data_IF_632302153983
#
_entry.id   IF_632302153983
#
_cell.length_a   1.000
_cell.length_b   1.000
_cell.length_c   1.000
_cell.angle_alpha   90.00
_cell.angle_beta   90.00
_cell.angle_gamma   90.00
#
_symmetry.space_group_name_H-M   'P 1'
#
loop_
_entity.id
_entity.type
_entity.pdbx_description
1 polymer ?
#
# COMPACT_ATOMS: atom_id res chain seq x y z
N UNK A 1 -51.78 -33.65 -7.30
CA UNK A 1 -51.48 -34.17 -6.12
C UNK A 1 -50.07 -33.45 -6.79
N UNK A 2 -49.23 -32.04 -6.27
CA UNK A 2 -47.84 -31.67 -5.82
C UNK A 2 -47.68 -30.52 -5.20
N UNK A 3 -47.71 -31.22 -3.79
CA UNK A 3 -47.40 -29.94 -3.10
C UNK A 3 -46.20 -29.56 -3.09
N UNK A 4 -46.18 -28.71 -3.51
CA UNK A 4 -44.86 -27.96 -3.83
C UNK A 4 -43.95 -28.07 -2.35
N UNK A 5 -42.97 -28.82 -1.92
CA UNK A 5 -41.85 -28.42 -0.83
C UNK A 5 -41.48 -27.34 -1.25
N UNK A 6 -41.91 -25.68 -1.28
CA UNK A 6 -41.12 -24.78 -0.70
C UNK A 6 -40.28 -24.65 0.11
N UNK A 7 -39.13 -24.11 0.20
CA UNK A 7 -38.43 -24.12 1.46
C UNK A 7 -37.91 -22.61 1.39
N UNK A 8 -37.92 -22.34 2.45
CA UNK A 8 -37.43 -20.62 2.29
C UNK A 8 -36.25 -21.03 2.88
N UNK A 9 -35.13 -20.34 2.20
CA UNK A 9 -33.39 -20.31 2.63
C UNK A 9 -32.79 -18.93 2.96
N UNK A 10 -32.86 -18.75 4.04
CA UNK A 10 -32.48 -17.09 4.41
C UNK A 10 -30.82 -17.69 4.82
N UNK A 11 -30.21 -16.29 3.90
CA UNK A 11 -28.38 -16.53 3.69
C UNK A 11 -28.69 -15.30 4.01
N UNK A 12 -27.22 -15.73 5.28
CA UNK A 12 -26.57 -14.76 5.68
C UNK A 12 -27.12 -13.28 6.49
N UNK A 13 -28.47 -13.34 6.45
CA UNK A 13 -29.74 -12.57 7.04
C UNK A 13 -29.87 -11.35 5.88
N UNK A 14 -29.17 -11.86 4.59
CA UNK A 14 -29.21 -10.52 3.89
C UNK A 14 -30.87 -11.02 3.05
N UNK A 15 -31.25 -12.20 2.19
CA UNK A 15 -31.95 -12.47 1.65
C UNK A 15 -32.54 -13.83 1.78
N UNK A 16 -33.60 -13.84 1.86
CA UNK A 16 -34.41 -15.31 1.87
C UNK A 16 -34.88 -15.91 0.11
N UNK A 17 -34.75 -16.81 0.29
CA UNK A 17 -34.89 -17.47 -0.89
C UNK A 17 -36.28 -18.22 -1.08
N UNK A 18 -37.12 -18.71 -2.01
CA UNK A 18 -38.14 -19.50 -1.66
C UNK A 18 -38.05 -20.47 -2.80
N UNK A 19 -37.46 -21.42 -2.55
CA UNK A 19 -37.00 -22.76 -3.24
C UNK A 19 -37.20 -24.11 -3.53
N UNK A 20 -37.52 -24.61 -4.59
CA UNK A 20 -38.19 -26.23 -4.42
C UNK A 20 -36.91 -27.64 -4.07
N UNK A 21 -37.18 -27.70 -2.65
CA UNK A 21 -36.25 -28.41 -1.87
C UNK A 21 -36.11 -29.72 -2.70
N UNK A 22 -36.54 -30.30 -3.67
CA UNK A 22 -36.50 -31.68 -4.11
C UNK A 22 -35.09 -31.19 -5.45
N UNK A 23 -35.52 -30.06 -6.26
CA UNK A 23 -34.54 -29.14 -6.92
C UNK A 23 -33.17 -29.14 -6.33
N UNK A 24 -33.11 -28.92 -5.16
CA UNK A 24 -31.72 -28.60 -4.95
C UNK A 24 -30.96 -29.52 -3.77
N UNK A 25 -32.10 -30.59 -3.35
CA UNK A 25 -31.36 -31.99 -2.85
C UNK A 25 -30.99 -33.10 -3.96
N UNK A 26 -31.37 -32.44 -5.54
CA UNK A 26 -31.10 -33.74 -6.20
C UNK A 26 -29.65 -33.33 -6.50
N UNK A 27 -29.00 -31.82 -6.69
CA UNK A 27 -27.33 -31.28 -7.04
C UNK A 27 -26.91 -31.79 -5.91
N UNK A 28 -27.19 -31.06 -4.69
CA UNK A 28 -26.54 -30.56 -3.10
C UNK A 28 -26.37 -32.16 -1.58
N UNK A 29 -25.39 -32.62 -2.15
CA UNK A 29 -25.46 -33.35 -0.86
C UNK A 29 -25.36 -32.71 0.42
N UNK A 30 -25.05 -31.78 0.68
CA UNK A 30 -25.66 -30.62 2.04
C UNK A 30 -26.81 -30.34 2.19
N UNK A 31 -27.73 -30.16 1.25
CA UNK A 31 -29.01 -30.25 1.28
C UNK A 31 -29.78 -31.50 1.51
N UNK A 32 -29.06 -32.53 0.95
CA UNK A 32 -29.41 -33.97 1.11
C UNK A 32 -29.77 -34.66 1.97
N UNK A 33 -28.63 -34.04 2.65
CA UNK A 33 -28.42 -34.50 4.19
C UNK A 33 -29.12 -33.86 4.96
N UNK A 34 -29.07 -32.61 5.65
CA UNK A 34 -30.15 -32.11 6.05
C UNK A 34 -31.54 -32.31 5.81
N UNK A 35 -32.22 -32.61 4.65
CA UNK A 35 -33.13 -32.58 4.55
C UNK A 35 -33.54 -34.47 4.90
N UNK A 36 -32.97 -35.11 4.95
CA UNK A 36 -33.25 -36.30 5.97
C UNK A 36 -33.31 -36.00 7.37
N UNK A 37 -33.14 -35.16 8.12
CA UNK A 37 -32.99 -34.68 9.45
C UNK A 37 -34.13 -33.58 9.85
N UNK A 38 -34.57 -32.86 8.97
CA UNK A 38 -35.37 -32.61 9.56
C UNK A 38 -36.53 -32.58 8.62
N UNK A 39 -37.22 -33.42 9.19
CA UNK A 39 -38.97 -33.97 9.00
C UNK A 39 -39.77 -32.58 9.44
N UNK A 40 -40.00 -31.65 8.63
CA UNK A 40 -41.19 -30.39 9.09
C UNK A 40 -40.67 -29.36 8.94
N UNK A 41 -39.52 -28.98 8.92
CA UNK A 41 -39.20 -27.42 8.61
C UNK A 41 -38.97 -26.90 7.59
N UNK A 42 -40.04 -25.93 6.99
CA UNK A 42 -39.81 -25.06 5.66
C UNK A 42 -38.41 -24.07 5.76
N UNK A 43 -38.23 -23.72 6.87
CA UNK A 43 -37.20 -22.69 6.54
C UNK A 43 -35.68 -23.57 6.93
N UNK A 44 -34.86 -23.24 5.99
CA UNK A 44 -33.19 -23.15 6.59
C UNK A 44 -32.34 -22.47 6.69
N UNK A 45 -31.74 -21.99 7.44
CA UNK A 45 -30.60 -20.93 7.33
C UNK A 45 -28.95 -21.22 6.95
N UNK A 46 -28.27 -20.90 6.18
CA UNK A 46 -27.16 -20.58 5.80
C UNK A 46 -26.20 -19.62 6.47
N UNK A 47 -25.97 -19.75 7.66
CA UNK A 47 -25.45 -18.67 8.54
C UNK A 47 -23.74 -18.85 7.73
N UNK A 48 -22.79 -18.01 7.13
CA UNK A 48 -21.49 -17.85 6.69
C UNK A 48 -21.39 -18.29 5.42
N UNK A 49 -22.73 -18.52 4.58
CA UNK A 49 -22.61 -18.20 3.27
C UNK A 49 -21.48 -18.25 2.22
N UNK A 50 -20.31 -18.45 1.65
CA UNK A 50 -19.26 -17.95 1.36
C UNK A 50 -20.18 -17.21 -0.27
N UNK A 51 -19.68 -15.69 -0.40
CA UNK A 51 -19.84 -14.68 -0.97
C UNK A 51 -21.61 -14.48 -1.15
N UNK A 52 -22.10 -14.98 -0.21
CA UNK A 52 -23.69 -13.56 0.26
C UNK A 52 -24.62 -14.63 -0.40
N UNK A 53 -25.93 -13.74 -0.90
CA UNK A 53 -26.96 -14.04 -1.35
C UNK A 53 -26.52 -14.34 -3.39
N UNK A 54 -25.40 -13.20 -3.37
CA UNK A 54 -25.15 -13.36 -4.89
C UNK A 54 -24.81 -14.78 -5.25
N UNK A 55 -23.82 -15.15 -4.29
CA UNK A 55 -23.50 -16.51 -4.76
C UNK A 55 -24.05 -17.77 -4.30
N UNK A 56 -25.54 -17.72 -3.66
CA UNK A 56 -26.33 -18.48 -3.67
C UNK A 56 -27.53 -18.40 -5.04
N UNK A 57 -27.80 -17.15 -5.43
CA UNK A 57 -28.69 -17.02 -6.34
C UNK A 57 -27.58 -18.00 -7.61
N UNK A 58 -26.47 -17.61 -7.98
CA UNK A 58 -25.91 -18.37 -9.15
C UNK A 58 -25.88 -20.02 -9.01
N UNK A 59 -25.45 -20.77 -7.42
CA UNK A 59 -25.78 -21.89 -7.41
C UNK A 59 -27.68 -22.52 -7.78
N UNK A 60 -28.28 -21.61 -7.56
CA UNK A 60 -29.89 -22.16 -7.58
C UNK A 60 -30.21 -22.20 -9.14
N UNK A 61 -29.50 -20.96 -9.71
CA UNK A 61 -29.42 -20.55 -11.11
C UNK A 61 -29.06 -22.33 -11.96
N UNK A 62 -27.86 -22.39 -11.08
CA UNK A 62 -27.60 -23.66 -11.68
C UNK A 62 -28.31 -24.91 -11.40
N UNK A 63 -28.63 -24.91 -10.42
CA UNK A 63 -30.02 -26.35 -10.19
C UNK A 63 -31.08 -26.37 -11.39
N UNK A 64 -31.63 -24.97 -11.32
CA UNK A 64 -32.67 -24.91 -11.99
C UNK A 64 -32.50 -24.92 -13.41
N UNK A 65 -31.22 -24.55 -14.10
CA UNK A 65 -31.22 -24.50 -15.12
C UNK A 65 -30.49 -26.27 -15.42
N UNK A 66 -31.13 -27.21 -15.41
CA UNK A 66 -30.76 -28.54 -15.06
C UNK A 66 -29.08 -28.85 -15.01
N UNK A 67 -28.43 -28.38 -14.40
CA UNK A 67 -27.00 -28.41 -13.92
C UNK A 67 -26.52 -27.85 -14.84
N UNK A 68 -26.64 -26.81 -16.02
CA UNK A 68 -25.93 -25.92 -16.57
C UNK A 68 -25.62 -24.24 -16.12
N UNK A 69 -24.67 -24.03 -16.19
CA UNK A 69 -24.40 -22.70 -16.12
C UNK A 69 -23.16 -21.81 -16.69
N UNK A 70 -23.06 -20.62 -17.25
CA UNK A 70 -21.87 -20.31 -18.11
C UNK A 70 -20.92 -20.01 -16.85
N UNK A 71 -19.47 -20.26 -16.65
CA UNK A 71 -18.81 -20.01 -15.85
C UNK A 71 -17.87 -18.80 -16.76
N UNK A 72 -17.63 -17.89 -16.01
CA UNK A 72 -16.88 -16.56 -16.37
C UNK A 72 -15.83 -16.37 -15.35
N UNK A 73 -14.73 -15.88 -15.71
CA UNK A 73 -14.15 -14.98 -14.48
C UNK A 73 -14.71 -13.93 -13.20
N UNK A 74 -15.84 -13.30 -14.28
CA UNK A 74 -16.68 -12.44 -13.05
C UNK A 74 -17.40 -13.46 -11.79
N UNK A 75 -17.98 -14.55 -11.99
CA UNK A 75 -18.68 -15.45 -11.26
C UNK A 75 -18.05 -16.95 -10.85
N UNK A 76 -16.86 -16.84 -11.44
CA UNK A 76 -16.13 -18.62 -11.15
C UNK A 76 -15.26 -18.32 -9.53
N UNK A 77 -15.60 -17.40 -9.07
CA UNK A 77 -14.83 -17.80 -7.18
C UNK A 77 -16.27 -17.78 -6.75
N UNK A 78 -17.18 -17.00 -6.79
CA UNK A 78 -19.06 -17.27 -6.12
C UNK A 78 -18.96 -18.61 -6.10
N UNK A 79 -19.29 -19.07 -7.59
CA UNK A 79 -19.82 -20.54 -7.83
C UNK A 79 -18.74 -21.32 -7.04
N UNK A 80 -17.36 -21.18 -7.18
CA UNK A 80 -16.74 -22.12 -6.75
C UNK A 80 -16.39 -22.60 -5.26
N UNK A 81 -16.70 -21.61 -4.67
CA UNK A 81 -17.57 -21.27 -3.22
C UNK A 81 -18.05 -21.71 -2.40
N UNK A 82 -19.55 -21.10 -3.46
CA UNK A 82 -20.78 -21.23 -2.98
C UNK A 82 -21.45 -23.02 -3.58
N UNK A 83 -20.19 -23.83 -4.54
CA UNK A 83 -20.37 -25.25 -4.98
C UNK A 83 -20.10 -25.81 -3.87
N UNK A 84 -18.35 -25.36 -3.36
CA UNK A 84 -18.27 -26.34 -2.40
C UNK A 84 -18.72 -26.00 -1.22
N UNK A 85 -19.12 -25.11 -0.51
CA UNK A 85 -20.22 -24.97 0.58
C UNK A 85 -21.34 -25.88 0.45
N UNK A 86 -22.10 -25.97 -0.28
CA UNK A 86 -23.38 -26.78 -0.73
C UNK A 86 -22.98 -27.94 -1.23
N UNK A 87 -21.84 -28.58 -1.44
CA UNK A 87 -21.27 -30.03 -1.61
C UNK A 87 -21.94 -30.29 -2.94
N UNK A 88 -22.01 -29.63 -4.07
CA UNK A 88 -22.25 -30.14 -5.67
C UNK A 88 -21.07 -30.23 -6.43
N UNK A 89 -20.82 -31.89 -6.48
CA UNK A 89 -19.79 -32.33 -7.20
C UNK A 89 -19.91 -32.20 -8.46
N UNK A 90 -20.53 -31.77 -9.05
CA UNK A 90 -20.83 -31.34 -10.93
C UNK A 90 -19.78 -30.34 -11.24
N UNK A 91 -20.73 -29.50 -10.57
CA UNK A 91 -20.29 -27.98 -10.14
C UNK A 91 -18.90 -27.49 -9.44
N UNK A 92 -18.38 -28.48 -8.56
CA UNK A 92 -16.79 -28.27 -8.23
C UNK A 92 -16.13 -29.22 -9.30
N UNK A 93 -15.85 -30.19 -9.92
CA UNK A 93 -15.50 -30.55 -11.32
C UNK A 93 -15.00 -29.54 -12.11
N UNK A 94 -16.36 -28.82 -12.40
CA UNK A 94 -16.42 -27.72 -13.82
C UNK A 94 -15.73 -26.63 -13.27
N UNK A 95 -15.84 -26.01 -11.87
CA UNK A 95 -14.98 -25.13 -11.32
C UNK A 95 -13.36 -25.48 -10.96
N UNK A 96 -13.51 -26.16 -11.00
CA UNK A 96 -11.77 -26.75 -10.89
C UNK A 96 -11.55 -26.74 -12.46
N UNK A 97 -11.63 -27.10 -13.03
CA UNK A 97 -10.98 -27.78 -14.64
C UNK A 97 -10.93 -25.73 -15.39
N UNK A 98 -11.85 -25.17 -15.10
CA UNK A 98 -11.80 -23.90 -15.42
C UNK A 98 -10.73 -22.90 -14.75
N UNK A 99 -10.16 -23.03 -13.45
CA UNK A 99 -9.05 -22.69 -12.44
C UNK A 99 -8.52 -23.45 -12.93
N UNK A 100 -7.76 -24.45 -13.38
CA UNK A 100 -6.85 -25.39 -14.12
C UNK A 100 -6.41 -24.68 -15.26
N UNK A 101 -6.98 -23.92 -15.78
CA UNK A 101 -7.34 -22.88 -17.31
C UNK A 101 -6.64 -21.54 -17.00
N UNK A 102 -7.09 -20.94 -15.54
CA UNK A 102 -6.29 -19.63 -15.35
C UNK A 102 -5.30 -19.07 -16.27
N UNK A 103 -4.31 -19.71 -16.47
CA UNK A 103 -3.71 -19.31 -17.38
C UNK A 103 -3.64 -18.50 -19.06
N UNK A 104 -4.82 -19.32 -19.43
CA UNK A 104 -5.22 -18.65 -20.54
C UNK A 104 -5.77 -17.41 -20.68
N UNK A 105 -6.11 -16.79 -19.51
CA UNK A 105 -6.97 -16.24 -19.33
C UNK A 105 -6.37 -14.54 -19.97
N UNK A 106 -7.03 -13.77 -20.70
CA UNK A 106 -6.60 -12.36 -21.16
C UNK A 106 -6.38 -11.21 -19.86
N UNK A 107 -5.45 -10.25 -19.99
CA UNK A 107 -5.27 -9.28 -18.62
C UNK A 107 -6.59 -9.10 -18.44
N UNK A 108 -7.55 -8.29 -19.32
CA UNK A 108 -9.11 -8.01 -18.90
C UNK A 108 -9.99 -9.15 -18.21
N UNK A 109 -10.11 -10.04 -19.03
CA UNK A 109 -10.56 -11.28 -17.84
C UNK A 109 -10.31 -11.42 -16.53
N UNK A 110 -8.65 -11.35 -16.23
CA UNK A 110 -8.21 -11.46 -15.13
C UNK A 110 -8.72 -10.39 -14.10
N UNK A 111 -8.21 -9.22 -14.57
CA UNK A 111 -8.83 -8.12 -13.54
C UNK A 111 -10.13 -8.47 -13.47
N UNK A 112 -11.19 -8.67 -13.81
CA UNK A 112 -12.22 -8.65 -13.81
C UNK A 112 -12.93 -10.09 -12.65
N UNK A 113 -11.81 -11.20 -13.00
CA UNK A 113 -12.00 -12.15 -11.82
C UNK A 113 -11.35 -11.52 -10.39
N UNK A 114 -10.52 -10.95 -10.35
CA UNK A 114 -9.90 -9.92 -9.25
C UNK A 114 -10.87 -9.22 -8.68
N UNK A 115 -11.60 -8.51 -9.33
CA UNK A 115 -12.66 -7.60 -8.41
C UNK A 115 -13.71 -8.58 -7.84
N UNK A 116 -13.66 -9.73 -8.02
CA UNK A 116 -14.86 -10.51 -7.70
C UNK A 116 -14.22 -11.42 -5.93
N UNK A 117 -12.64 -11.51 -6.45
CA UNK A 117 -11.64 -12.10 -5.68
C UNK A 117 -11.87 -11.47 -4.31
N UNK A 118 -12.38 -10.12 -4.55
CA UNK A 118 -12.06 -8.91 -3.69
C UNK A 118 -13.09 -9.09 -2.52
N UNK A 119 -14.74 -9.31 -3.07
CA UNK A 119 -15.58 -9.55 -2.01
C UNK A 119 -15.37 -10.64 -1.59
N UNK A 120 -14.81 -11.33 -1.96
CA UNK A 120 -14.53 -12.78 -1.37
C UNK A 120 -13.44 -12.95 -0.44
N UNK A 121 -12.47 -12.03 -0.39
CA UNK A 121 -11.21 -12.11 0.08
C UNK A 121 -10.99 -12.49 1.90
N UNK A 122 -11.88 -12.25 2.67
CA UNK A 122 -12.23 -12.57 3.82
C UNK A 122 -12.34 -14.13 3.88
N UNK A 123 -12.78 -14.78 3.12
CA UNK A 123 -13.13 -16.29 3.23
C UNK A 123 -11.75 -17.46 2.49
N UNK A 124 -11.21 -16.44 1.35
CA UNK A 124 -10.74 -17.28 0.29
C UNK A 124 -9.40 -16.97 0.40
N UNK A 125 -9.01 -15.77 1.47
CA UNK A 125 -7.39 -15.41 1.66
C UNK A 125 -6.48 -16.85 1.83
N UNK A 126 -6.95 -17.93 2.21
CA UNK A 126 -6.29 -18.74 2.79
C UNK A 126 -6.37 -20.42 1.76
N UNK A 127 -7.18 -20.00 0.41
CA UNK A 127 -7.60 -21.12 -0.89
C UNK A 127 -6.58 -21.35 -1.17
N UNK A 128 -5.76 -22.78 -1.36
CA UNK A 128 -4.78 -22.78 -2.63
C UNK A 128 -5.28 -22.23 -4.27
N UNK A 129 -6.43 -22.47 -4.29
CA UNK A 129 -6.58 -21.76 -6.07
C UNK A 129 -6.73 -19.96 -6.08
N UNK A 130 -7.05 -19.65 -4.92
CA UNK A 130 -6.41 -18.18 -4.52
C UNK A 130 -4.90 -17.44 -5.11
N UNK A 131 -4.40 -18.40 -4.18
CA UNK A 131 -2.88 -18.59 -4.35
C UNK A 131 -2.18 -18.70 -5.57
N UNK A 132 -2.65 -19.85 -6.25
CA UNK A 132 -2.42 -19.78 -7.83
C UNK A 132 -2.94 -19.14 -8.44
N UNK A 133 -4.56 -18.13 -8.33
CA UNK A 133 -4.54 -16.92 -9.23
C UNK A 133 -4.05 -15.96 -9.36
N UNK A 134 -3.50 -15.64 -7.72
CA UNK A 134 -2.44 -14.63 -7.53
C UNK A 134 -0.77 -14.62 -8.06
N UNK A 135 -0.58 -15.80 -8.29
CA UNK A 135 0.91 -16.35 -8.79
C UNK A 135 0.45 -15.95 -9.77
N UNK A 136 -0.06 -16.65 -10.75
CA UNK A 136 -0.87 -16.12 -12.62
C UNK A 136 -0.57 -15.19 -12.65
N UNK A 137 -1.37 -13.94 -11.67
CA UNK A 137 -0.93 -12.71 -12.04
C UNK A 137 0.01 -12.15 -11.79
N UNK A 138 1.21 -12.52 -10.85
CA UNK A 138 2.14 -12.37 -10.67
C UNK A 138 2.94 -12.54 -12.12
N UNK A 139 3.38 -14.17 -12.50
CA UNK A 139 3.55 -14.06 -13.53
C UNK A 139 3.02 -13.08 -14.98
N UNK A 140 1.68 -13.39 -15.28
CA UNK A 140 1.84 -12.01 -16.14
C UNK A 140 1.77 -10.66 -15.77
N UNK A 141 2.37 -10.13 -14.47
CA UNK A 141 3.29 -9.11 -14.30
C UNK A 141 4.38 -8.68 -14.71
N UNK A 142 5.41 -10.22 -14.49
CA UNK A 142 6.87 -9.97 -14.84
C UNK A 142 7.43 -10.57 -16.56
N UNK A 143 6.30 -10.71 -17.11
CA UNK A 143 6.05 -10.92 -18.24
C UNK A 143 6.35 -9.10 -19.10
N UNK A 144 7.44 -8.88 -19.63
CA UNK A 144 7.65 -7.63 -20.75
C UNK A 144 6.36 -7.61 -21.38
N UNK A 145 5.38 -6.86 -21.49
CA UNK A 145 4.33 -6.83 -22.51
C UNK A 145 5.19 -6.73 -23.95
N UNK A 146 4.59 -7.48 -24.73
CA UNK A 146 4.59 -7.31 -26.11
C UNK A 146 3.65 -6.36 -27.09
N UNK A 147 3.11 -6.03 -26.59
CA UNK A 147 1.86 -4.39 -27.46
C UNK A 147 1.86 -3.58 -26.60
N UNK A 148 2.57 -2.22 -27.30
CA UNK A 148 1.70 -0.92 -26.78
C UNK A 148 0.33 -0.90 -27.39
N UNK A 149 -0.91 -1.25 -26.79
CA UNK A 149 -2.06 -0.62 -27.05
C UNK A 149 -2.06 0.49 -26.91
N UNK A 150 -2.57 1.36 -27.86
CA UNK A 150 -2.67 2.39 -27.80
C UNK A 150 -3.80 3.12 -27.00
N UNK A 151 -4.32 4.21 -26.22
CA UNK A 151 -5.35 4.91 -25.89
C UNK A 151 -5.21 5.08 -24.38
N UNK A 152 -4.89 6.05 -23.35
CA UNK A 152 -5.43 6.55 -22.41
C UNK A 152 -5.06 7.76 -22.48
N UNK A 153 -6.13 8.49 -23.11
CA UNK A 153 -6.35 9.91 -22.71
C UNK A 153 -7.08 10.35 -21.54
N UNK A 154 -6.00 10.33 -20.65
CA UNK A 154 -6.33 11.14 -19.61
C UNK A 154 -5.63 11.98 -18.70
N UNK A 155 -5.46 13.13 -19.15
CA UNK A 155 -5.29 14.25 -18.44
C UNK A 155 -4.35 14.11 -17.42
N UNK A 156 -2.82 15.09 -18.24
CA UNK A 156 -1.79 15.18 -17.56
C UNK A 156 -1.49 16.64 -17.15
N UNK A 157 -1.55 17.00 -15.85
CA UNK A 157 -0.88 18.31 -15.35
C UNK A 157 0.06 18.50 -16.01
N UNK A 158 0.72 19.07 -16.82
CA UNK A 158 2.07 19.69 -16.93
C UNK A 158 2.12 21.29 -16.38
N UNK A 159 3.11 20.89 -14.86
CA UNK A 159 3.47 22.15 -14.75
C UNK A 159 5.11 22.01 -15.19
N UNK A 160 5.62 23.07 -15.69
CA UNK A 160 6.83 23.63 -16.77
C UNK A 160 7.27 24.03 -15.14
N UNK A 161 8.49 22.92 -15.95
CA UNK A 161 10.21 23.57 -16.02
C UNK A 161 11.23 23.05 -16.28
N UNK A 162 11.75 23.85 -17.33
CA UNK A 162 12.72 23.15 -18.30
C UNK A 162 14.34 22.60 -17.68
N UNK A 163 14.37 21.38 -17.44
CA UNK A 163 15.60 20.92 -18.32
C UNK A 163 15.85 20.23 -19.40
N UNK A 164 16.49 19.95 -19.82
CA UNK A 164 17.17 18.93 -21.33
C UNK A 164 17.80 18.18 -20.74
N UNK A 165 17.56 16.56 -21.54
CA UNK A 165 18.64 15.80 -21.59
C UNK A 165 19.63 14.88 -20.48
N UNK A 166 19.24 13.18 -20.59
CA UNK A 166 19.02 12.44 -21.39
C UNK A 166 18.73 11.11 -20.34
N UNK A 167 17.57 10.54 -20.82
CA UNK A 167 17.81 8.94 -20.41
C UNK A 167 16.36 8.50 -20.51
N UNK A 168 14.50 9.22 -20.94
CA UNK A 168 13.33 9.01 -20.69
C UNK A 168 12.80 8.77 -21.37
N UNK A 169 13.74 7.56 -22.25
CA UNK A 169 13.21 6.66 -23.11
C UNK A 169 13.07 4.76 -22.95
N UNK A 170 13.65 4.78 -21.65
CA UNK A 170 13.65 3.19 -21.04
C UNK A 170 12.57 3.33 -19.67
N UNK A 171 12.27 3.84 -19.83
CA UNK A 171 11.55 3.83 -18.32
C UNK A 171 9.72 3.43 -18.23
N UNK A 172 9.04 3.78 -19.16
CA UNK A 172 7.54 3.17 -19.75
C UNK A 172 7.27 2.28 -19.69
N UNK A 173 7.84 1.27 -18.53
CA UNK A 173 7.54 -0.07 -18.12
C UNK A 173 6.36 -0.20 -18.13
N UNK A 174 5.08 -0.63 -18.54
CA UNK A 174 3.53 -1.54 -17.62
C UNK A 174 3.10 -0.25 -16.60
N UNK A 175 3.36 0.61 -16.30
CA UNK A 175 2.40 1.23 -15.73
C UNK A 175 0.67 1.72 -15.73
N UNK A 176 0.06 1.14 -16.98
CA UNK A 176 -0.82 0.99 -17.16
C UNK A 176 -1.67 -0.14 -16.78
N UNK A 177 -0.48 -1.53 -16.05
CA UNK A 177 -1.26 -2.76 -15.43
C UNK A 177 -1.49 -2.59 -14.03
N UNK A 178 -0.70 -1.31 -13.67
CA UNK A 178 -0.89 -0.67 -11.94
C UNK A 178 -2.08 -0.12 -12.09
N UNK A 179 -2.49 0.99 -13.52
CA UNK A 179 -3.65 1.58 -13.29
C UNK A 179 -4.95 0.86 -13.05
N UNK A 180 -4.94 -0.38 -13.80
CA UNK A 180 -5.78 -1.52 -13.55
C UNK A 180 -6.18 -2.18 -12.49
N UNK A 181 -4.96 -2.28 -11.23
CA UNK A 181 -5.29 -2.92 -9.90
C UNK A 181 -5.23 -1.63 -9.17
N UNK A 182 -5.75 -0.78 -9.17
CA UNK A 182 -5.96 0.49 -8.13
C UNK A 182 -7.58 0.01 -7.45
N UNK A 183 -8.19 -0.47 -8.21
CA UNK A 183 -9.52 -0.78 -7.51
C UNK A 183 -8.76 -1.23 -5.67
N UNK A 184 -8.52 -2.08 -6.29
CA UNK A 184 -7.89 -3.30 -5.43
C UNK A 184 -7.83 -2.84 -3.74
N UNK A 185 -8.06 -3.23 -2.57
CA UNK A 185 -8.90 -2.92 -0.93
C UNK A 185 -7.24 -2.86 -0.62
N UNK A 186 -7.24 -2.15 0.29
CA UNK A 186 -5.70 -2.25 1.02
C UNK A 186 -5.11 -3.41 1.61
N UNK A 187 -6.44 -4.22 2.38
CA UNK A 187 -5.82 -5.41 2.72
C UNK A 187 -5.22 -6.80 1.59
N UNK A 188 -6.03 -6.47 0.66
CA UNK A 188 -5.70 -7.07 -0.66
C UNK A 188 -4.37 -6.74 -1.28
N UNK A 189 -4.38 -5.78 -1.36
CA UNK A 189 -3.03 -5.14 -1.99
C UNK A 189 -2.08 -5.36 -1.28
N UNK A 190 -1.86 -4.95 0.55
CA UNK A 190 -0.88 -5.59 1.09
C UNK A 190 -0.71 -7.03 0.62
N UNK A 191 -1.20 -8.18 0.68
CA UNK A 191 -1.22 -9.53 0.37
C UNK A 191 -0.35 -9.93 -0.78
N UNK A 192 -0.58 -9.16 -2.41
CA UNK A 192 -0.05 -8.93 -3.51
C UNK A 192 1.11 -8.52 -2.88
N UNK A 193 1.67 -7.26 -2.57
CA UNK A 193 2.97 -6.92 -2.41
C UNK A 193 3.74 -7.79 -1.55
N UNK A 194 3.51 -7.86 -0.72
CA UNK A 194 4.31 -9.36 -0.04
C UNK A 194 4.10 -10.80 -1.14
N UNK A 195 3.34 -11.13 -1.55
CA UNK A 195 3.50 -12.07 -2.46
C UNK A 195 4.46 -11.79 -3.94
N UNK A 196 4.85 -10.52 -4.35
CA UNK A 196 5.65 -9.89 -4.89
C UNK A 196 7.12 -10.04 -4.19
N UNK A 197 7.02 -9.61 -3.36
CA UNK A 197 8.31 -9.67 -2.58
C UNK A 197 9.04 -11.32 -2.18
N UNK A 198 7.93 -12.26 -2.05
CA UNK A 198 8.36 -13.84 -1.46
C UNK A 198 9.04 -14.02 -2.96
N UNK A 199 8.20 -13.78 -4.26
CA UNK A 199 8.43 -14.19 -5.41
C UNK A 199 9.66 -13.16 -6.06
N UNK A 200 10.62 -12.38 -5.67
CA UNK A 200 11.77 -12.00 -5.46
C UNK A 200 11.56 -11.06 -6.85
N UNK A 201 10.52 -10.33 -7.03
CA UNK A 201 10.40 -8.73 -7.84
C UNK A 201 11.57 -8.23 -7.63
N UNK A 202 11.62 -7.19 -8.36
CA UNK A 202 12.57 -6.22 -8.29
C UNK A 202 12.25 -5.35 -7.48
N UNK A 203 12.97 -5.08 -6.58
CA UNK A 203 12.51 -3.96 -5.51
C UNK A 203 11.86 -2.46 -6.02
N UNK A 204 12.70 -1.69 -6.92
CA UNK A 204 12.19 -0.85 -7.26
C UNK A 204 11.07 -0.51 -7.92
N UNK A 205 10.88 -1.84 -8.89
CA UNK A 205 9.27 -2.15 -9.44
C UNK A 205 7.82 -1.99 -8.51
N UNK A 206 8.62 -3.06 -7.31
CA UNK A 206 7.37 -3.00 -6.21
C UNK A 206 7.67 -1.78 -5.21
N UNK A 207 8.46 -0.72 -4.81
CA UNK A 207 8.25 0.67 -4.75
C UNK A 207 7.34 1.47 -5.63
N UNK A 208 7.49 1.43 -7.19
CA UNK A 208 7.28 2.60 -7.58
C UNK A 208 5.52 1.88 -8.16
N UNK A 209 5.44 0.68 -7.97
CA UNK A 209 3.44 -0.09 -7.60
C UNK A 209 3.19 0.78 -6.38
N UNK A 210 4.00 0.91 -4.82
CA UNK A 210 3.41 1.03 -4.15
C UNK A 210 3.15 2.56 -4.20
N UNK A 211 4.02 3.08 -4.41
CA UNK A 211 3.76 5.07 -4.47
C UNK A 211 2.73 5.19 -4.83
N UNK A 212 2.56 4.58 -5.98
CA UNK A 212 1.34 4.66 -7.54
C UNK A 212 0.00 4.40 -6.62
N UNK A 213 0.02 3.47 -6.11
CA UNK A 213 -1.05 2.72 -5.69
C UNK A 213 -1.71 3.78 -4.36
N UNK A 214 -0.43 4.20 -3.74
CA UNK A 214 -0.61 5.06 -2.63
C UNK A 214 -1.25 6.63 -3.24
N UNK A 215 -0.76 7.06 -4.03
CA UNK A 215 -1.30 8.55 -5.06
C UNK A 215 -2.41 8.32 -5.30
N UNK A 216 -2.56 7.05 -6.18
CA UNK A 216 -4.22 6.60 -6.65
C UNK A 216 -5.47 6.83 -5.86
N UNK A 217 -4.90 5.92 -4.63
CA UNK A 217 -6.04 6.18 -3.40
C UNK A 217 -6.49 6.75 -2.69
N UNK A 218 -5.07 7.18 -2.50
CA UNK A 218 -5.19 8.52 -1.32
C UNK A 218 -6.32 9.38 -1.42
N UNK A 219 -6.90 9.72 -2.96
CA UNK A 219 -7.37 10.79 -3.57
C UNK A 219 -9.40 10.45 -3.08
N UNK A 220 -9.37 8.83 -3.77
CA UNK A 220 -10.77 8.01 -3.00
C UNK A 220 -10.76 7.51 -1.77
N UNK A 221 -9.91 7.75 -0.71
CA UNK A 221 -10.01 7.38 0.68
C UNK A 221 -10.98 8.89 1.26
N UNK A 222 -12.16 8.73 1.81
CA UNK A 222 -13.25 9.88 1.92
C UNK A 222 -12.87 10.27 3.57
N UNK A 223 -12.16 9.19 4.73
CA UNK A 223 -11.85 9.47 5.92
C UNK A 223 -10.66 9.34 6.08
N UNK A 224 -10.20 10.08 7.44
CA UNK A 224 -8.84 10.54 8.04
C UNK A 224 -8.33 8.72 7.88
N UNK A 225 -8.84 8.30 8.81
CA UNK A 225 -8.50 6.86 8.94
C UNK A 225 -8.28 5.98 8.09
N UNK A 226 -9.37 5.96 7.23
CA UNK A 226 -8.70 5.27 5.79
C UNK A 226 -7.43 5.63 4.95
N UNK A 227 -7.18 6.80 4.70
CA UNK A 227 -5.76 7.61 4.73
C UNK A 227 -4.97 6.95 5.66
N UNK A 228 -5.05 7.10 6.98
CA UNK A 228 -4.05 6.75 8.18
C UNK A 228 -3.79 4.95 8.10
N UNK A 229 -4.84 4.31 7.80
CA UNK A 229 -4.64 2.89 7.24
C UNK A 229 -3.97 2.51 6.05
N UNK A 230 -3.91 3.34 4.96
CA UNK A 230 -3.42 3.39 3.74
C UNK A 230 -1.73 3.74 3.69
N UNK A 231 -1.66 4.58 4.28
CA UNK A 231 -0.30 5.05 4.83
C UNK A 231 0.05 4.24 5.71
N UNK A 232 0.01 3.87 6.86
CA UNK A 232 0.40 2.71 7.88
C UNK A 232 0.89 1.18 6.86
N UNK A 233 -0.24 1.07 6.41
CA UNK A 233 0.25 -0.46 5.31
C UNK A 233 1.54 0.09 4.46
N UNK A 234 1.44 0.99 3.86
CA UNK A 234 2.25 1.79 2.95
C UNK A 234 4.09 1.69 3.70
N UNK A 235 4.18 2.30 4.46
CA UNK A 235 5.31 2.26 5.93
C UNK A 235 5.62 1.10 5.72
N UNK A 236 4.87 -0.21 6.39
CA UNK A 236 5.41 -1.08 6.61
C UNK A 236 5.96 -2.43 5.79
N UNK A 237 4.85 -2.11 3.93
CA UNK A 237 5.89 -2.36 2.89
C UNK A 237 7.06 -2.15 2.65
N UNK A 238 7.26 -0.67 2.64
CA UNK A 238 8.35 0.21 2.71
C UNK A 238 9.73 -0.72 3.29
N UNK A 239 8.94 -0.92 5.06
CA UNK A 239 10.07 -1.97 5.75
C UNK A 239 10.32 -3.13 5.48
N UNK A 240 9.73 -3.35 4.51
CA UNK A 240 10.46 -5.06 3.68
C UNK A 240 11.52 -5.18 2.52
N UNK A 241 11.72 -4.11 1.75
CA UNK A 241 12.20 -3.67 0.85
C UNK A 241 13.28 -3.23 1.54
N UNK A 242 13.78 -3.63 0.08
CA UNK A 242 15.69 -2.72 0.32
C UNK A 242 15.51 -1.04 0.54
N UNK A 243 16.14 -0.25 1.30
CA UNK A 243 16.93 0.89 1.43
C UNK A 243 17.11 1.64 0.13
N UNK A 244 17.63 0.96 -0.72
CA UNK A 244 18.13 1.50 -1.97
C UNK A 244 17.16 1.86 -2.88
N UNK A 245 15.65 1.12 -2.89
CA UNK A 245 14.89 1.04 -4.34
C UNK A 245 14.06 2.15 -4.23
N UNK A 246 14.01 2.64 -3.24
CA UNK A 246 12.71 3.80 -3.39
C UNK A 246 13.70 5.62 -3.72
N UNK A 247 12.96 6.16 -4.05
CA UNK A 247 13.49 7.77 -4.25
C UNK A 247 13.59 8.45 -3.08
N UNK A 248 14.15 9.74 -2.70
CA UNK A 248 14.25 10.31 -1.59
C UNK A 248 13.17 11.37 -1.42
N UNK A 249 12.43 11.79 -2.91
CA UNK A 249 11.25 12.54 -2.71
C UNK A 249 10.26 12.00 -2.75
N UNK A 250 9.98 10.70 -2.84
CA UNK A 250 8.62 10.06 -2.40
C UNK A 250 8.66 9.16 -1.01
N UNK A 251 9.69 9.13 -0.20
CA UNK A 251 10.25 9.46 1.04
C UNK A 251 9.81 10.25 1.66
N UNK A 252 10.10 11.85 1.65
CA UNK A 252 9.75 13.08 1.83
C UNK A 252 8.15 13.25 1.61
N UNK A 253 7.52 12.62 0.47
CA UNK A 253 6.00 12.92 0.32
C UNK A 253 5.38 12.43 1.42
N UNK A 254 5.61 10.55 1.24
CA UNK A 254 5.22 9.79 2.81
C UNK A 254 5.25 10.08 3.80
N UNK A 255 6.69 11.13 3.78
CA UNK A 255 6.57 11.51 5.46
C UNK A 255 5.94 12.73 5.63
N UNK A 256 5.92 13.70 4.94
CA UNK A 256 4.93 14.82 4.94
C UNK A 256 3.57 14.42 4.77
N UNK A 257 2.94 13.37 4.61
CA UNK A 257 1.53 12.57 4.43
C UNK A 257 1.57 12.29 6.14
N UNK A 258 2.72 11.30 6.52
CA UNK A 258 2.31 10.81 8.00
C UNK A 258 2.40 12.42 8.61
N UNK A 259 2.76 13.15 8.53
CA UNK A 259 2.77 14.89 9.20
C UNK A 259 1.49 14.59 9.11
N UNK A 260 0.72 15.57 8.17
CA UNK A 260 -0.66 15.76 7.87
C UNK A 260 -1.70 14.73 8.75
N UNK A 261 -1.34 13.77 8.68
CA UNK A 261 -2.15 12.41 9.28
C UNK A 261 -1.78 12.31 10.72
N UNK A 262 -0.89 13.12 11.11
CA UNK A 262 -0.92 13.34 12.36
C UNK A 262 -0.62 11.34 12.93
N UNK A 263 0.31 10.98 11.99
CA UNK A 263 0.32 9.48 12.60
C UNK A 263 1.40 9.47 13.86
N UNK A 264 0.84 8.21 14.53
CA UNK A 264 1.96 7.83 15.59
C UNK A 264 3.86 7.33 15.41
N UNK A 265 4.26 8.26 16.56
CA UNK A 265 5.10 8.06 16.20
C UNK A 265 6.47 7.02 15.85
N UNK A 266 5.56 5.92 16.15
CA UNK A 266 6.20 4.64 15.46
C UNK A 266 6.72 4.32 14.37
N UNK A 267 5.36 4.94 13.73
CA UNK A 267 5.61 4.68 11.98
C UNK A 267 6.57 5.45 11.22
N UNK A 268 6.02 6.95 11.84
CA UNK A 268 7.30 8.21 11.59
C UNK A 268 8.55 7.96 11.66
N UNK A 269 8.99 7.02 13.00
CA UNK A 269 10.12 6.73 12.77
C UNK A 269 10.86 5.39 12.08
N UNK A 270 9.78 5.27 11.63
CA UNK A 270 10.32 3.93 10.38
C UNK A 270 10.69 4.60 9.21
N UNK A 271 9.99 5.97 8.51
CA UNK A 271 10.69 6.40 7.64
C UNK A 271 11.83 7.92 7.86
N UNK A 272 11.87 8.23 9.20
CA UNK A 272 13.17 8.90 9.52
C UNK A 272 14.34 8.11 9.46
N UNK A 273 14.40 6.24 9.58
CA UNK A 273 15.38 5.59 9.28
C UNK A 273 15.69 5.84 8.01
N UNK A 274 14.93 5.50 6.74
CA UNK A 274 15.27 5.35 5.05
C UNK A 274 15.25 6.97 5.04
N UNK A 275 15.00 8.22 5.80
CA UNK A 275 14.92 9.36 5.04
C UNK A 275 16.73 10.03 5.51
N UNK A 276 17.07 9.28 7.04
CA UNK A 276 18.44 9.31 7.53
C UNK A 276 18.82 8.79 6.58
N UNK A 277 19.38 7.71 6.24
CA UNK A 277 19.82 6.69 5.26
C UNK A 277 20.50 7.18 4.10
N UNK A 278 19.40 8.54 3.72
CA UNK A 278 19.29 9.06 1.84
C UNK A 278 19.99 10.48 2.69
N UNK A 279 20.06 11.19 3.62
CA UNK A 279 20.56 12.72 3.84
C UNK A 279 21.49 13.53 3.05
N UNK A 280 22.55 12.82 2.49
CA UNK A 280 23.59 12.97 1.40
C UNK A 280 22.85 13.37 -0.05
N UNK A 281 21.61 12.85 0.06
CA UNK A 281 20.87 12.80 -1.15
C UNK A 281 19.81 14.95 -1.20
N UNK A 282 19.76 15.16 0.04
CA UNK A 282 18.95 16.43 0.88
C UNK A 282 19.18 17.56 -0.18
N UNK A 283 18.23 18.18 -0.13
CA UNK A 283 18.43 19.90 -0.05
C UNK A 283 18.24 20.84 0.92
N UNK A 284 18.50 21.80 0.83
CA UNK A 284 18.57 22.36 2.35
C UNK A 284 16.76 22.98 2.89
N UNK A 285 15.79 22.90 1.35
CA UNK A 285 14.46 23.19 1.68
C UNK A 285 14.18 21.51 2.45
N UNK A 286 14.98 20.61 1.58
CA UNK A 286 14.14 19.47 2.86
C UNK A 286 14.74 19.27 3.60
N UNK A 287 15.02 19.84 4.41
CA UNK A 287 15.44 19.98 5.69
C UNK A 287 14.35 21.00 6.56
N UNK A 288 14.04 21.96 6.01
CA UNK A 288 12.88 23.06 6.63
C UNK A 288 11.86 22.52 6.72
N UNK A 289 11.95 21.45 7.91
CA UNK A 289 10.60 21.08 8.35
C UNK A 289 9.91 21.94 9.50
N UNK A 290 8.59 22.56 9.45
CA UNK A 290 8.24 23.67 10.42
C UNK A 290 8.20 22.88 11.89
N UNK A 291 8.58 24.00 12.66
CA UNK A 291 9.51 23.12 13.98
C UNK A 291 7.88 23.04 14.62
N UNK A 292 7.69 23.02 16.70
CA UNK A 292 6.49 22.63 17.21
C UNK A 292 6.79 24.05 17.83
N UNK A 293 5.65 24.69 18.35
CA UNK A 293 5.32 25.73 19.10
C UNK A 293 5.86 27.17 18.28
N UNK A 294 6.90 27.63 19.02
CA UNK A 294 7.47 29.25 18.64
C UNK A 294 8.92 28.46 17.97
N UNK A 295 9.57 27.32 17.82
CA UNK A 295 10.44 27.37 16.71
C UNK A 295 9.83 27.47 15.29
N UNK A 296 11.12 27.69 14.56
CA UNK A 296 10.63 28.00 12.96
C UNK A 296 11.02 26.96 12.75
N UNK A 297 12.35 25.78 12.96
CA UNK A 297 11.98 24.53 12.41
C UNK A 297 12.53 23.41 13.12
N UNK A 298 12.13 22.22 13.38
CA UNK A 298 12.01 21.12 13.32
C UNK A 298 13.32 20.55 13.85
N UNK A 299 14.19 21.02 14.38
CA UNK A 299 15.66 20.88 15.02
C UNK A 299 15.78 19.63 15.40
N UNK A 300 14.92 18.75 16.05
CA UNK A 300 14.92 17.30 16.81
C UNK A 300 14.48 16.44 15.54
N UNK A 301 13.98 17.16 14.57
CA UNK A 301 13.78 15.95 13.57
C UNK A 301 15.22 15.99 12.34
N UNK A 302 16.14 17.17 12.09
CA UNK A 302 17.46 16.95 11.56
C UNK A 302 18.34 16.26 12.62
N UNK A 303 18.33 16.24 14.03
CA UNK A 303 19.18 15.53 14.59
C UNK A 303 19.14 13.94 14.21
N UNK A 304 17.66 13.61 14.46
CA UNK A 304 17.22 12.06 14.25
C UNK A 304 17.63 11.60 13.03
N UNK A 305 17.75 12.59 11.54
CA UNK A 305 18.14 12.13 10.55
C UNK A 305 19.65 11.85 10.07
N UNK A 306 20.27 12.83 11.40
CA UNK A 306 21.90 12.92 11.10
C UNK A 306 22.50 11.56 12.10
N UNK A 307 21.39 11.72 13.08
CA UNK A 307 21.81 10.08 14.01
C UNK A 307 22.15 8.70 12.87
N UNK A 308 20.72 8.57 12.32
CA UNK A 308 20.60 7.26 11.63
C UNK A 308 21.07 7.40 10.49
N UNK A 309 21.86 8.70 9.84
CA UNK A 309 22.71 8.91 9.12
C UNK A 309 24.07 7.95 9.03
N UNK A 310 24.16 8.23 10.30
CA UNK A 310 25.39 7.95 10.70
C UNK A 310 25.61 6.03 11.76
N UNK A 311 24.46 5.89 12.09
CA UNK A 311 24.70 4.87 12.52
C UNK A 311 24.86 3.59 11.10
N UNK A 312 24.00 3.85 10.21
CA UNK A 312 23.72 3.64 8.52
C UNK A 312 25.65 2.83 8.00
N UNK A 313 26.72 4.37 9.00
CA UNK A 313 27.65 4.10 8.49
C UNK A 313 28.61 2.68 8.94
N UNK A 314 28.13 2.40 9.96
CA UNK A 314 28.69 1.26 10.83
C UNK A 314 28.56 0.13 9.73
N UNK A 315 27.53 -0.31 8.65
CA UNK A 315 27.51 -1.38 7.33
C UNK A 315 27.84 -0.92 6.27
N UNK A 316 28.38 -0.02 5.52
CA UNK A 316 29.09 0.05 4.32
C UNK A 316 29.76 1.28 3.86
N UNK A 317 30.84 0.75 2.88
CA UNK A 317 31.91 1.23 2.38
C UNK A 317 32.30 2.61 1.87
N UNK A 318 31.43 3.57 1.28
CA UNK A 318 31.58 4.90 1.07
C UNK A 318 30.85 6.10 1.95
N UNK A 319 31.02 6.07 3.50
CA UNK A 319 30.65 7.00 3.86
C UNK A 319 31.66 8.34 3.51
N UNK A 320 32.70 8.66 3.35
CA UNK A 320 33.38 9.77 3.48
C UNK A 320 33.24 10.93 2.79
N UNK A 321 32.69 10.26 1.57
CA UNK A 321 32.11 11.48 0.72
C UNK A 321 30.95 11.74 0.96
N UNK A 322 29.97 10.59 1.20
CA UNK A 322 28.83 10.98 1.71
C UNK A 322 28.38 11.88 3.02
N UNK A 323 29.40 11.66 3.99
CA UNK A 323 29.82 12.82 5.18
C UNK A 323 29.92 14.25 5.04
N UNK A 324 30.84 14.00 3.96
CA UNK A 324 31.03 15.75 3.56
C UNK A 324 29.92 16.71 2.80
N UNK A 325 29.31 15.55 1.92
CA UNK A 325 28.13 16.52 1.81
C UNK A 325 27.01 16.93 2.44
N UNK A 326 27.02 15.53 3.55
CA UNK A 326 25.99 15.91 4.60
C UNK A 326 26.43 17.03 5.73
N UNK A 327 27.58 16.97 5.98
CA UNK A 327 28.42 18.32 6.72
C UNK A 327 28.23 19.81 6.16
N UNK A 328 28.45 19.29 4.96
CA UNK A 328 27.89 20.94 4.09
C UNK A 328 26.54 21.01 4.28
N UNK A 329 25.63 20.10 4.08
CA UNK A 329 23.80 20.24 3.84
C UNK A 329 24.03 20.92 5.21
N UNK A 330 24.23 20.22 6.84
CA UNK A 330 24.15 20.54 8.23
C UNK A 330 24.58 22.22 8.48
N UNK A 331 25.90 22.16 7.96
CA UNK A 331 26.30 23.37 8.23
C UNK A 331 25.32 24.82 7.52
N UNK A 332 24.68 24.44 6.22
CA UNK A 332 24.08 25.53 6.04
C UNK A 332 22.21 25.79 6.54
N UNK A 333 21.89 24.47 6.76
CA UNK A 333 20.85 24.28 8.06
C UNK A 333 21.18 25.21 9.24
N UNK A 334 22.68 24.87 9.82
CA UNK A 334 22.98 25.65 11.40
C UNK A 334 22.62 26.85 11.20
N UNK A 335 23.24 27.83 9.76
CA UNK A 335 23.10 29.45 9.35
C UNK A 335 21.74 29.61 9.84
N UNK A 336 20.29 28.66 9.11
CA UNK A 336 19.00 29.06 8.45
C UNK A 336 17.97 28.61 10.33
N UNK A 337 18.61 28.23 10.92
CA UNK A 337 18.77 28.05 12.45
C UNK A 337 18.73 28.85 13.00
N UNK A 338 19.98 29.55 12.84
CA UNK A 338 20.80 30.31 14.19
C UNK A 338 19.96 31.87 14.08
N UNK A 339 19.12 32.39 12.94
CA UNK A 339 18.02 33.44 13.01
C UNK A 339 16.97 33.06 14.08
N UNK A 340 16.99 31.78 14.35
CA UNK A 340 15.30 31.36 15.17
C UNK A 340 15.76 31.96 16.86
N UNK A 341 14.56 33.23 17.24
CA UNK A 341 15.28 33.56 18.72
C UNK A 341 14.63 32.69 19.88
N UNK A 342 14.15 31.37 19.43
CA UNK A 342 13.86 30.34 20.33
C UNK A 342 14.39 29.05 20.20
N UNK A 343 15.32 28.85 19.54
CA UNK A 343 16.37 27.80 19.35
C UNK A 343 17.33 28.03 20.30
N UNK A 344 17.64 26.89 21.03
CA UNK A 344 17.80 26.61 22.53
C UNK A 344 19.62 26.23 22.05
N UNK A 345 20.57 27.21 22.98
CA UNK A 345 22.07 26.74 22.68
C UNK A 345 21.84 24.83 22.96
N UNK A 346 21.46 24.03 23.85
CA UNK A 346 21.76 22.98 23.17
C UNK A 346 21.60 22.09 22.58
N UNK A 347 20.93 22.69 21.55
CA UNK A 347 20.04 21.70 20.77
C UNK A 347 21.02 22.51 19.22
N UNK A 348 21.16 23.81 19.29
CA UNK A 348 22.26 24.55 18.58
C UNK A 348 23.92 23.74 18.19
N UNK A 349 24.42 23.88 19.60
CA UNK A 349 25.78 22.65 19.82
C UNK A 349 25.69 21.07 19.49
N UNK A 350 24.60 20.71 19.67
CA UNK A 350 23.97 18.81 19.28
C UNK A 350 24.35 19.29 17.31
N UNK A 351 23.56 20.19 17.28
CA UNK A 351 23.67 20.41 15.68
C UNK A 351 25.20 20.35 15.14
N UNK A 352 25.98 21.05 15.82
CA UNK A 352 27.21 21.30 15.57
C UNK A 352 28.34 20.24 15.65
N UNK A 353 28.01 19.30 16.36
CA UNK A 353 29.09 17.93 17.01
C UNK A 353 28.14 16.80 16.67
N UNK A 354 26.83 16.93 15.46
CA UNK A 354 26.45 15.91 15.38
C UNK A 354 26.90 14.77 14.58
N UNK A 355 27.76 15.17 13.46
CA UNK A 355 29.00 14.38 12.83
C UNK A 355 30.36 14.42 12.86
N UNK A 356 30.93 13.64 12.63
CA UNK A 356 32.43 13.00 12.61
C UNK A 356 33.03 14.51 12.15
N UNK A 357 34.14 14.76 13.11
CA UNK A 357 35.14 15.47 12.32
C UNK A 357 35.38 15.84 11.07
N UNK A 358 36.14 14.48 10.33
CA UNK A 358 36.38 14.61 8.53
C UNK A 358 35.45 14.76 7.91
N UNK A 359 34.02 14.73 8.58
CA UNK A 359 32.87 15.39 7.14
C UNK A 359 33.00 17.12 6.78
N UNK A 360 33.81 17.44 7.52
CA UNK A 360 34.04 19.34 7.36
C UNK A 360 35.73 19.51 6.53
N UNK A 361 35.45 20.18 5.24
CA UNK A 361 36.46 20.03 4.93
C UNK A 361 37.11 21.64 5.16
N UNK A 362 36.09 22.45 5.34
CA UNK A 362 36.49 23.57 6.17
C UNK A 362 35.42 23.80 7.07
N UNK A 363 35.22 25.02 8.37
CA UNK A 363 34.82 25.35 9.91
C UNK A 363 33.92 26.92 9.09
N UNK A 364 34.42 27.66 7.90
CA UNK A 364 33.83 28.44 7.63
C UNK A 364 32.56 29.03 8.34
N UNK A 365 31.37 27.68 6.96
CA UNK A 365 30.04 28.11 7.53
C UNK A 365 29.68 27.90 9.15
N UNK A 366 30.14 27.25 9.74
CA UNK A 366 30.33 26.49 10.89
C UNK A 366 30.14 28.00 12.28
N UNK A 367 31.53 28.70 11.63
CA UNK A 367 31.92 29.93 12.61
C UNK A 367 30.81 31.10 12.11
N UNK A 368 30.47 31.40 11.22
CA UNK A 368 29.23 32.25 10.33
C UNK A 368 28.08 31.74 11.21
N UNK A 369 27.87 30.64 11.18
CA UNK A 369 26.63 30.26 11.84
C UNK A 369 26.46 30.59 13.38
N UNK A 370 27.36 30.43 14.35
CA UNK A 370 27.68 30.67 15.38
C UNK A 370 27.47 32.00 16.11
N UNK A 371 28.25 33.18 14.80
CA UNK A 371 28.37 34.44 15.01
C UNK A 371 26.71 34.86 14.77
N UNK A 372 26.26 34.22 13.95
CA UNK A 372 24.66 34.65 13.54
C UNK A 372 24.23 34.30 14.78
N UNK A 373 24.28 32.72 15.41
CA UNK A 373 23.56 32.70 16.41
C UNK A 373 23.59 33.87 17.37
N UNK A 374 25.06 34.11 17.70
CA UNK A 374 25.03 34.74 19.08
C UNK A 374 24.47 35.87 18.78
N UNK A 375 24.99 36.64 17.57
CA UNK A 375 23.71 38.09 17.32
C UNK A 375 22.96 37.96 17.78
N UNK A 376 21.94 37.19 17.19
CA UNK A 376 20.34 37.20 17.36
C UNK A 376 20.32 36.81 19.29
N UNK A 377 20.35 35.90 20.28
CA UNK A 377 20.54 35.24 20.51
C UNK A 377 21.00 35.86 22.18
N UNK A 378 21.92 37.12 21.82
CA UNK A 378 22.68 38.07 23.01
C UNK A 378 21.97 39.16 22.56
N UNK A 379 21.33 39.53 21.87
CA UNK A 379 19.90 41.05 21.73
C UNK A 379 18.91 40.44 22.42
N UNK A 380 18.64 39.35 22.24
CA UNK A 380 17.25 38.56 22.85
C UNK A 380 17.22 38.84 24.27
N UNK A 381 18.76 38.49 24.61
CA UNK A 381 18.38 38.43 26.12
C UNK A 381 18.80 39.61 26.91
N UNK A 382 19.62 40.95 26.39
CA UNK A 382 19.30 42.02 26.51
C UNK A 382 17.62 42.46 26.25
N UNK A 383 16.98 42.14 25.22
CA UNK A 383 15.56 42.82 25.49
C UNK A 383 14.64 42.11 26.12
N UNK A 384 14.78 41.13 26.83
CA UNK A 384 14.15 40.22 27.70
C UNK A 384 13.91 40.95 29.16
N UNK A 385 15.25 41.16 29.57
CA UNK A 385 15.59 41.82 31.16
C UNK A 385 15.50 43.28 30.48
N UNK A 386 15.18 43.86 29.66
CA UNK A 386 14.88 45.64 29.64
C UNK A 386 13.69 45.40 29.06
N UNK A 387 12.64 44.73 28.97
CA UNK A 387 11.28 44.77 29.34
C UNK A 387 10.79 43.83 30.32
N UNK A 388 11.20 43.51 31.34
CA UNK A 388 11.08 43.39 33.14
C UNK A 388 11.31 44.58 33.96
#
# INVERSE_FOLDING_TARGET
MAHSLDIEVDVNGEHIFIIDKRILASYSNRVSKLSTKLTGYTNLKFNDFPGGAESFEFITRFCYNNGSILITPSNIFLLHCGCTFMEIPILITQTELYLEGIHYLTWSEFVNGLKQCQTLFSTMNTHPSFQEFLNTLLANLSLPSSYPSSNSSSFRFASSDTTPKSSRSETLLDYWKFDDLTFLEIDFFDKLIKSMILLHFEHPRICSFIFHYQKSKFFLCSSRDQKCKLSEMTINLLSLLNGSSFSCRELLDAYGTSLSLSMKTSERLKLETFLGSRLDEFRIDDLLVRGKKKQAFDVDLTLRLIKNFVLERRIFGFFPHRAKKVGFLVDLFMIEVAVDPFLKPSKFIALGMALPDFSRESHDRIYHAIDLYLQVHYFHAILVISNI
#
